data_IF_955976894382
#
_entry.id   IF_955976894382
#
_cell.length_a   1.000
_cell.length_b   1.000
_cell.length_c   1.000
_cell.angle_alpha   90.00
_cell.angle_beta   90.00
_cell.angle_gamma   90.00
#
_symmetry.space_group_name_H-M   'P 1'
#
loop_
_entity.id
_entity.type
_entity.pdbx_description
1 polymer ?
#
# COMPACT_ATOMS: atom_id res chain seq x y z
N UNK A 1 18.31 2.46 -7.98
CA UNK A 1 17.27 2.57 -7.97
C UNK A 1 15.93 2.91 -7.43
N UNK A 2 15.84 3.11 -6.02
CA UNK A 2 14.92 3.48 -5.11
C UNK A 2 14.84 5.14 -5.29
N UNK A 3 15.87 6.16 -5.55
CA UNK A 3 15.58 7.41 -5.40
C UNK A 3 15.43 7.76 -7.04
N UNK A 4 15.69 6.95 -8.37
CA UNK A 4 14.77 6.95 -9.49
C UNK A 4 13.29 7.01 -9.01
N UNK A 5 13.05 5.35 -8.54
CA UNK A 5 11.68 5.25 -8.50
C UNK A 5 11.06 6.60 -7.68
N UNK A 6 11.51 7.30 -6.53
CA UNK A 6 11.10 7.95 -5.87
C UNK A 6 10.76 9.55 -6.61
N UNK A 7 12.03 9.81 -7.38
CA UNK A 7 11.34 10.93 -8.25
C UNK A 7 10.06 10.91 -9.16
N UNK A 8 10.21 9.76 -10.09
CA UNK A 8 9.33 9.20 -10.58
C UNK A 8 7.72 9.32 -9.67
N UNK A 9 7.74 8.79 -8.59
CA UNK A 9 6.18 8.88 -7.80
C UNK A 9 6.04 10.45 -7.27
N UNK A 10 7.15 11.43 -7.19
CA UNK A 10 7.32 12.49 -6.85
C UNK A 10 6.34 13.19 -7.55
N UNK A 11 7.09 13.21 -9.35
CA UNK A 11 6.78 14.10 -10.62
C UNK A 11 5.00 13.66 -10.66
N UNK A 12 4.59 12.50 -10.16
CA UNK A 12 3.73 11.90 -10.63
C UNK A 12 2.60 12.52 -9.58
N UNK A 13 2.25 12.24 -8.25
CA UNK A 13 2.27 13.50 -7.63
C UNK A 13 1.96 14.63 -7.16
N UNK A 14 2.92 15.20 -7.82
CA UNK A 14 2.69 16.77 -8.54
C UNK A 14 1.26 16.92 -9.44
N UNK A 15 2.33 16.18 -10.61
CA UNK A 15 1.02 16.04 -11.85
C UNK A 15 -0.21 15.88 -11.54
N UNK A 16 -0.88 14.79 -10.67
CA UNK A 16 -2.08 14.83 -10.26
C UNK A 16 -2.79 15.68 -9.24
N UNK A 17 -1.76 16.23 -8.56
CA UNK A 17 -2.50 17.29 -7.31
C UNK A 17 -2.48 18.01 -8.03
N UNK A 18 -1.90 18.82 -9.02
CA UNK A 18 -2.21 20.23 -10.19
C UNK A 18 -3.57 19.93 -10.28
N UNK A 19 -4.41 19.15 -10.57
CA UNK A 19 -5.52 18.95 -11.22
C UNK A 19 -6.82 18.47 -10.21
N UNK A 20 -6.59 17.40 -9.35
CA UNK A 20 -7.17 17.26 -8.57
C UNK A 20 -7.29 17.27 -6.45
N UNK A 21 -7.73 17.53 -5.69
CA UNK A 21 -7.84 18.27 -4.35
C UNK A 21 -7.23 17.36 -3.89
N UNK A 22 -6.97 15.54 -3.95
CA UNK A 22 -6.61 14.73 -3.17
C UNK A 22 -6.55 13.73 -4.48
N UNK A 23 -5.60 12.72 -3.88
CA UNK A 23 -5.17 11.62 -4.29
C UNK A 23 -4.80 10.44 -3.13
N UNK A 24 -5.07 9.03 -3.80
CA UNK A 24 -4.86 7.68 -3.21
C UNK A 24 -4.27 7.18 -3.57
N UNK A 25 -3.07 6.46 -2.50
CA UNK A 25 -1.80 5.53 -3.17
C UNK A 25 -2.07 4.71 -1.98
N UNK A 26 -1.33 3.05 -2.75
CA UNK A 26 -0.88 1.89 -1.97
C UNK A 26 -0.02 1.62 -2.38
N UNK A 27 0.53 1.43 -0.62
CA UNK A 27 2.11 0.89 -0.55
C UNK A 27 2.36 -0.24 -0.51
N UNK A 28 3.21 -0.96 -0.98
CA UNK A 28 3.64 -2.71 -0.52
C UNK A 28 5.08 -2.60 0.41
N UNK A 29 4.66 -3.03 1.77
CA UNK A 29 5.91 -3.52 2.91
C UNK A 29 6.59 -4.72 2.16
N UNK A 30 7.62 -3.98 1.53
CA UNK A 30 8.90 -5.40 0.90
C UNK A 30 10.57 -4.50 1.91
N UNK A 31 11.49 -5.36 1.78
CA UNK A 31 12.30 -4.29 1.87
C UNK A 31 12.98 -4.17 0.79
N UNK A 32 12.63 -4.45 -0.32
CA UNK A 32 13.03 -3.69 -1.78
C UNK A 32 12.21 -2.09 -1.77
N UNK A 33 10.85 -2.37 -0.76
CA UNK A 33 10.94 -0.83 -0.85
C UNK A 33 11.54 0.12 -0.20
N UNK A 34 12.76 0.26 1.14
CA UNK A 34 13.32 0.65 2.09
C UNK A 34 13.52 1.91 1.31
N UNK A 35 14.03 1.85 0.22
CA UNK A 35 15.28 2.82 0.08
C UNK A 35 14.07 3.79 -0.99
N UNK A 36 13.08 3.81 -1.60
CA UNK A 36 12.42 4.49 -2.33
C UNK A 36 11.12 4.69 -1.35
N UNK A 37 11.00 4.15 -0.02
CA UNK A 37 10.13 5.19 0.87
C UNK A 37 11.23 6.18 1.85
N UNK A 38 12.18 6.09 1.74
CA UNK A 38 13.38 7.00 2.36
C UNK A 38 13.71 7.46 2.07
N UNK A 39 13.67 7.30 0.67
CA UNK A 39 13.86 9.09 -0.60
C UNK A 39 12.94 9.98 -0.78
N UNK A 40 11.59 9.35 -0.76
CA UNK A 40 9.95 9.93 -0.51
C UNK A 40 9.92 10.80 0.74
N UNK A 41 10.28 10.44 1.80
CA UNK A 41 10.34 10.73 3.15
C UNK A 41 11.13 12.02 3.35
N UNK A 42 12.19 12.31 2.12
CA UNK A 42 13.09 12.93 2.19
C UNK A 42 12.07 14.28 1.59
N UNK A 43 11.63 14.06 0.49
CA UNK A 43 11.26 15.15 0.44
C UNK A 43 10.51 15.95 0.77
N UNK A 44 10.68 17.83 0.66
CA UNK A 44 10.01 18.74 1.51
C UNK A 44 8.56 19.25 0.42
N UNK A 45 8.72 19.00 -0.44
CA UNK A 45 7.79 19.70 -1.49
C UNK A 45 6.80 18.64 -2.08
N UNK A 46 6.38 17.50 -1.45
CA UNK A 46 5.18 16.87 -1.36
C UNK A 46 3.94 17.08 -0.03
N UNK A 47 3.04 17.40 -1.16
CA UNK A 47 1.75 17.85 -0.05
C UNK A 47 0.95 16.68 0.37
N UNK A 48 1.79 15.95 1.38
CA UNK A 48 1.33 14.57 2.09
C UNK A 48 -0.36 14.85 2.38
N UNK A 49 -0.39 16.13 2.70
CA UNK A 49 -1.78 16.23 3.97
C UNK A 49 -3.16 16.40 2.56
N UNK A 50 -2.53 16.00 1.62
CA UNK A 50 -3.83 15.92 0.02
C UNK A 50 -3.64 14.31 -0.28
N UNK A 51 -3.04 13.40 0.61
CA UNK A 51 -3.01 12.02 -0.02
C UNK A 51 -3.17 11.12 1.07
N UNK A 52 -4.34 10.44 0.75
CA UNK A 52 -4.77 8.92 1.28
C UNK A 52 -3.91 7.55 0.99
N UNK A 53 -3.48 7.07 2.46
CA UNK A 53 -2.33 6.23 1.79
C UNK A 53 -3.37 4.87 2.10
N UNK A 54 -3.02 3.93 1.73
CA UNK A 54 -3.17 2.11 1.83
C UNK A 54 -2.42 1.37 1.97
N UNK A 55 -2.25 0.37 2.06
CA UNK A 55 -1.07 -0.69 2.28
C UNK A 55 -1.83 -2.02 1.05
N UNK A 56 -1.51 -3.14 0.52
CA UNK A 56 -1.95 -3.84 -0.21
C UNK A 56 -2.14 -4.81 0.18
N UNK A 57 -1.96 -5.42 1.59
CA UNK A 57 -1.62 -6.92 1.68
C UNK A 57 -1.02 -6.91 3.17
N UNK A 58 -1.72 -7.87 4.22
CA UNK A 58 -1.51 -8.26 5.32
C UNK A 58 -1.51 -9.81 5.43
N UNK A 59 -0.92 -10.20 6.66
CA UNK A 59 -1.01 -11.50 7.38
C UNK A 59 -1.92 -11.53 8.33
N UNK A 60 -3.25 -12.34 8.12
CA UNK A 60 -3.25 -13.25 9.32
C UNK A 60 -3.31 -13.72 10.14
N UNK A 61 -3.83 -13.44 11.82
CA UNK A 61 -3.38 -14.20 12.61
C UNK A 61 -2.01 -13.93 13.17
N UNK A 62 -1.26 -12.82 12.86
CA UNK A 62 -0.38 -12.09 13.63
C UNK A 62 -1.15 -11.57 14.91
N UNK A 63 -0.34 -11.34 15.53
CA UNK A 63 -0.90 -10.32 16.94
C UNK A 63 -0.63 -9.13 16.85
N UNK A 64 -1.22 -7.95 17.04
CA UNK A 64 -1.49 -6.54 16.63
C UNK A 64 -0.08 -5.87 16.75
N UNK A 65 0.65 -5.99 17.46
CA UNK A 65 1.99 -5.62 18.39
C UNK A 65 3.29 -6.56 17.36
N UNK A 66 2.73 -7.45 16.45
CA UNK A 66 3.46 -7.98 15.92
C UNK A 66 4.62 -7.10 14.72
N UNK A 67 5.94 -7.40 14.85
CA UNK A 67 6.54 -6.54 14.27
C UNK A 67 6.64 -6.83 12.14
N UNK A 68 6.39 -7.85 12.37
CA UNK A 68 6.17 -8.57 10.75
C UNK A 68 5.11 -8.27 10.24
N UNK A 69 4.31 -7.60 10.70
CA UNK A 69 3.00 -6.78 10.15
C UNK A 69 3.51 -5.54 9.04
N UNK A 70 2.63 -6.24 7.66
CA UNK A 70 3.07 -5.12 7.16
C UNK A 70 2.29 -3.33 7.55
N UNK A 71 1.57 -3.48 8.09
CA UNK A 71 1.17 -2.06 8.76
C UNK A 71 2.03 -1.56 9.35
N UNK A 72 2.66 -2.07 10.34
CA UNK A 72 3.56 -2.01 11.04
C UNK A 72 5.12 -1.55 10.51
N UNK A 73 5.67 -2.30 9.40
CA UNK A 73 6.28 -1.99 8.85
C UNK A 73 6.19 -0.68 7.80
N UNK A 74 5.35 -0.23 7.12
CA UNK A 74 4.93 0.75 6.62
C UNK A 74 4.68 2.17 7.57
N UNK A 75 3.80 1.75 9.08
CA UNK A 75 3.98 2.94 9.53
C UNK A 75 5.62 3.45 10.40
N UNK A 76 6.49 2.62 10.43
CA UNK A 76 7.77 2.67 10.93
C UNK A 76 8.32 3.85 9.69
N UNK A 77 8.32 2.99 8.34
CA UNK A 77 8.98 3.42 7.02
C UNK A 77 8.97 5.01 6.63
N UNK A 78 7.17 5.22 6.84
CA UNK A 78 6.81 6.41 6.21
C UNK A 78 5.55 7.05 6.81
N UNK A 79 4.24 6.34 7.01
CA UNK A 79 3.22 6.55 7.39
C UNK A 79 3.11 7.34 8.67
N UNK A 80 4.39 7.37 9.62
CA UNK A 80 4.09 8.08 10.68
C UNK A 80 5.07 9.17 10.64
N UNK A 81 5.81 8.84 9.71
CA UNK A 81 6.77 10.20 8.92
C UNK A 81 6.56 11.14 8.60
N UNK A 82 5.38 11.11 7.84
CA UNK A 82 4.66 12.49 6.77
C UNK A 82 3.46 12.49 7.14
N UNK A 83 2.92 13.62 7.07
CA UNK A 83 1.50 13.97 7.77
C UNK A 83 0.52 13.92 6.32
N UNK A 84 0.03 12.14 6.01
CA UNK A 84 -0.95 11.63 5.12
C UNK A 84 -2.10 12.43 5.80
N UNK A 85 -2.97 12.38 4.53
CA UNK A 85 -4.39 13.34 5.16
C UNK A 85 -5.36 12.35 5.92
N UNK A 86 -5.04 11.02 5.40
CA UNK A 86 -5.41 9.61 6.14
C UNK A 86 -4.37 8.78 5.61
N UNK A 87 -4.48 7.87 7.03
CA UNK A 87 -3.86 6.01 6.53
C UNK A 87 -4.39 4.87 6.92
N UNK A 88 -5.23 4.16 6.11
CA UNK A 88 -6.17 2.74 6.12
C UNK A 88 -5.21 1.41 5.79
N UNK A 89 -5.40 0.86 6.93
CA UNK A 89 -4.63 -0.17 7.38
C UNK A 89 -5.64 -1.14 7.16
N UNK A 90 -5.45 -2.09 6.92
CA UNK A 90 -6.06 -3.26 6.82
C UNK A 90 -6.01 -3.96 8.64
N UNK A 91 -7.34 -4.30 8.93
CA UNK A 91 -7.25 -4.98 9.97
C UNK A 91 -7.29 -6.27 10.40
N UNK A 92 -5.96 -7.08 10.76
CA UNK A 92 -6.09 -8.45 10.53
C UNK A 92 -6.93 -8.80 11.71
N UNK A 93 -7.01 -8.13 12.84
CA UNK A 93 -7.55 -8.74 14.52
C UNK A 93 -9.18 -9.20 14.51
N UNK A 94 -9.91 -8.34 13.04
CA UNK A 94 -10.95 -8.64 13.16
C UNK A 94 -11.22 -9.93 12.45
N UNK A 95 -12.55 -10.51 11.69
CA UNK A 95 -12.67 -12.21 11.16
C UNK A 95 -12.35 -11.24 9.23
N UNK A 96 -11.41 -11.92 8.37
CA UNK A 96 -11.30 -11.76 7.44
C UNK A 96 -12.73 -11.38 6.40
N UNK A 97 -13.48 -12.18 6.61
CA UNK A 97 -14.56 -11.68 5.41
C UNK A 97 -15.30 -10.09 6.08
N UNK A 98 -15.19 -9.62 7.00
CA UNK A 98 -15.92 -8.59 7.72
C UNK A 98 -14.51 -7.38 6.87
N UNK A 99 -13.39 -7.90 7.35
CA UNK A 99 -12.42 -6.87 6.95
C UNK A 99 -12.09 -6.71 5.46
N UNK A 100 -11.87 -7.70 4.57
CA UNK A 100 -12.13 -7.96 3.18
C UNK A 100 -13.50 -7.07 2.69
N UNK A 101 -14.58 -7.32 3.11
CA UNK A 101 -15.60 -6.05 3.00
C UNK A 101 -15.66 -4.54 3.26
N UNK A 102 -15.36 -4.50 4.55
CA UNK A 102 -15.21 -2.82 4.24
C UNK A 102 -13.65 -1.96 3.91
N UNK A 103 -12.30 -2.86 3.73
CA UNK A 103 -11.69 -2.41 2.48
C UNK A 103 -11.69 -2.71 1.64
N UNK A 104 -12.73 -3.30 0.81
CA UNK A 104 -12.97 -3.36 -0.43
C UNK A 104 -13.71 -2.24 -0.66
N UNK A 105 -15.12 -1.55 0.46
CA UNK A 105 -15.53 -0.34 0.21
C UNK A 105 -14.90 1.12 0.28
N UNK A 106 -13.58 0.96 1.25
CA UNK A 106 -12.72 1.67 1.43
C UNK A 106 -12.46 2.31 -0.38
N UNK A 107 -11.63 0.85 -1.14
CA UNK A 107 -11.19 1.18 -1.95
C UNK A 107 -11.97 1.61 -3.07
N UNK A 108 -13.55 0.74 -2.98
CA UNK A 108 -14.74 2.01 -4.43
C UNK A 108 -14.69 3.25 -3.85
N UNK A 109 -14.31 3.64 -3.00
CA UNK A 109 -14.87 5.05 -2.50
C UNK A 109 -13.51 5.67 -2.69
N UNK A 110 -12.75 5.36 -2.74
CA UNK A 110 -11.47 6.34 -2.89
C UNK A 110 -10.47 5.46 -4.03
N UNK A 111 -11.02 5.91 -5.03
CA UNK A 111 -10.48 5.05 -6.52
C UNK A 111 -9.02 5.26 -6.63
N UNK A 112 -7.74 4.29 -6.63
CA UNK A 112 -6.30 4.48 -6.70
C UNK A 112 -5.91 5.44 -7.92
N UNK A 113 -5.06 6.14 -7.61
CA UNK A 113 -4.10 6.60 -8.32
C UNK A 113 -2.96 6.20 -8.67
N UNK A 114 -2.20 5.66 -7.57
CA UNK A 114 -0.94 5.33 -7.53
C UNK A 114 -0.55 3.95 -6.85
N UNK A 115 -0.05 3.33 -7.13
CA UNK A 115 0.62 2.36 -6.71
C UNK A 115 1.67 1.96 -6.75
N UNK A 116 2.87 1.95 -5.23
CA UNK A 116 4.21 2.02 -4.87
C UNK A 116 4.02 0.30 -5.09
N UNK A 117 4.43 -0.95 -5.91
CA UNK A 117 4.85 -2.26 -5.97
C UNK A 117 6.23 -2.49 -5.76
N UNK A 118 6.60 -4.15 -5.47
CA UNK A 118 7.49 -4.62 -6.23
C UNK A 118 7.05 -5.85 -6.99
N UNK A 119 7.66 -6.40 -7.83
CA UNK A 119 7.29 -8.05 -8.53
C UNK A 119 7.99 -9.15 -8.06
N UNK A 120 7.59 -10.17 -7.71
CA UNK A 120 8.34 -10.89 -7.20
C UNK A 120 9.03 -11.67 -8.28
N UNK A 121 9.65 -12.59 -7.50
CA UNK A 121 10.63 -13.35 -8.53
C UNK A 121 9.61 -14.19 -9.71
N UNK A 122 8.75 -15.03 -9.01
CA UNK A 122 8.02 -15.52 -10.03
C UNK A 122 6.63 -15.09 -10.69
N UNK A 123 7.31 -13.82 -10.56
CA UNK A 123 6.06 -12.80 -11.29
C UNK A 123 4.97 -12.01 -10.54
N UNK A 124 5.02 -12.57 -9.45
CA UNK A 124 3.54 -12.18 -8.20
C UNK A 124 3.55 -11.03 -7.70
N UNK A 125 2.40 -10.17 -7.81
CA UNK A 125 2.16 -8.63 -7.45
C UNK A 125 1.53 -8.82 -5.84
N UNK A 126 1.68 -8.13 -4.51
CA UNK A 126 1.21 -8.81 -3.30
C UNK A 126 1.62 -10.20 -2.88
N UNK A 127 0.49 -10.71 -2.61
CA UNK A 127 0.05 -12.14 -2.36
C UNK A 127 -0.64 -12.89 -3.62
N UNK A 128 -0.56 -12.28 -4.74
CA UNK A 128 -0.92 -13.24 -5.76
C UNK A 128 -0.21 -13.81 -6.57
N UNK A 129 0.53 -14.97 -5.96
CA UNK A 129 1.16 -15.95 -6.63
C UNK A 129 0.68 -17.02 -8.03
N UNK A 130 0.78 -17.21 -8.83
CA UNK A 130 0.81 -17.88 -9.83
C UNK A 130 -0.51 -18.70 -9.69
N UNK A 131 -0.95 -19.86 -8.76
CA UNK A 131 -1.71 -20.54 -8.22
C UNK A 131 -3.17 -19.77 -7.90
N UNK A 132 -3.13 -18.15 -7.54
CA UNK A 132 -4.49 -17.42 -6.98
C UNK A 132 -4.53 -16.17 -8.03
N UNK A 133 -3.38 -15.99 -9.01
CA UNK A 133 -3.45 -14.89 -9.71
C UNK A 133 -4.54 -14.89 -10.85
N UNK A 134 -5.77 -14.28 -10.77
CA UNK A 134 -6.80 -14.19 -11.91
C UNK A 134 -6.87 -12.79 -12.16
N UNK A 135 -6.29 -12.21 -13.29
CA UNK A 135 -6.71 -10.93 -14.11
C UNK A 135 -8.08 -10.71 -14.29
N UNK A 136 -9.19 -11.68 -14.21
CA UNK A 136 -10.74 -11.71 -14.41
C UNK A 136 -10.99 -11.23 -12.50
N UNK A 137 -10.48 -11.47 -11.93
CA UNK A 137 -10.73 -11.34 -10.60
C UNK A 137 -11.97 -9.99 -10.14
N UNK A 138 -12.90 -10.47 -10.08
CA UNK A 138 -13.66 -9.14 -9.60
C UNK A 138 -13.65 -8.51 -8.05
N UNK A 139 -13.21 -9.47 -6.95
CA UNK A 139 -12.81 -9.05 -5.73
C UNK A 139 -11.82 -7.94 -5.85
N UNK A 140 -12.32 -6.79 -4.82
CA UNK A 140 -10.96 -6.18 -4.50
C UNK A 140 -10.06 -6.19 -3.42
N UNK A 141 -10.79 -7.19 -2.41
CA UNK A 141 -10.19 -7.57 -1.35
C UNK A 141 -10.35 -9.23 -1.61
N UNK A 142 -9.48 -10.01 -1.15
CA UNK A 142 -9.58 -11.26 -0.82
C UNK A 142 -8.39 -11.96 0.34
N UNK A 143 -8.97 -12.87 0.92
CA UNK A 143 -8.08 -14.11 1.53
C UNK A 143 -7.50 -15.09 0.30
N UNK A 144 -5.98 -15.51 0.79
CA UNK A 144 -5.22 -16.51 -0.42
C UNK A 144 -4.91 -16.73 0.91
N UNK A 145 -3.54 -18.57 0.62
CA UNK A 145 -3.39 -19.20 0.74
C UNK A 145 -1.78 -18.60 0.62
N UNK A 146 -0.77 -18.88 1.19
CA UNK A 146 0.80 -18.73 0.73
C UNK A 146 1.47 -19.86 1.33
N UNK A 147 1.65 -19.93 -0.21
CA UNK A 147 2.43 -21.58 -0.72
C UNK A 147 4.08 -21.37 0.94
N UNK A 148 3.75 -22.96 1.09
CA UNK A 148 5.01 -23.38 1.91
C UNK A 148 6.52 -22.78 1.57
#
# INVERSE_FOLDING_TARGET
>A
MGIAAAEEIHNKISELLSCKEEINMIFAAAPSQNEVLAALVSKTDIEWNRINAFHMDEYIGLSDDAPQKFGTFLKNAIFDKVPFKSVNLINSSVSADEECRRYSELLKNNPVDIVCLGIGENGHIAFNDPDVADFNDKALVKVVGLDD
#
